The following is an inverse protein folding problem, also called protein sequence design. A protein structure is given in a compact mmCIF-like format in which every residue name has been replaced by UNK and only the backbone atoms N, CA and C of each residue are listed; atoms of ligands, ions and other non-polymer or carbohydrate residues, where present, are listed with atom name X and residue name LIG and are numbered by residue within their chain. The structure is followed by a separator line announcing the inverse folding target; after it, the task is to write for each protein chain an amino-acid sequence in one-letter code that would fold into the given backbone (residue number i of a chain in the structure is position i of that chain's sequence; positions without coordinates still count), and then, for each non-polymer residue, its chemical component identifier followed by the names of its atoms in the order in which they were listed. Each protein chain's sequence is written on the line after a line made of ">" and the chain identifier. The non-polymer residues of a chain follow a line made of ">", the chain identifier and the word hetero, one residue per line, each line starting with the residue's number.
data_IF_009243086272
#
_entry.id   IF_009243086272
#
_cell.length_a   1.000
_cell.length_b   1.000
_cell.length_c   1.000
_cell.angle_alpha   90.00
_cell.angle_beta   90.00
_cell.angle_gamma   90.00
#
_symmetry.space_group_name_H-M   'P 1'
#
loop_
_entity.id
_entity.type
_entity.pdbx_description
1 polymer ?
#
# COMPACT_ATOMS: atom_id res chain seq x y z
N UNK A 1 15.83 11.50 8.94
CA UNK A 1 14.61 11.01 9.31
C UNK A 1 14.72 10.32 10.74
N UNK A 2 14.08 11.21 11.81
CA UNK A 2 14.26 10.96 13.17
C UNK A 2 13.46 9.03 13.08
N UNK A 3 14.05 8.29 14.09
CA UNK A 3 13.30 6.89 13.83
C UNK A 3 11.83 6.73 14.30
N UNK A 4 11.09 8.21 14.53
CA UNK A 4 10.06 8.32 14.80
C UNK A 4 9.31 8.21 13.56
N UNK A 5 10.17 9.63 12.71
CA UNK A 5 9.20 9.60 11.11
C UNK A 5 9.30 8.32 10.22
N UNK A 6 10.40 7.10 10.73
CA UNK A 6 10.28 5.79 9.91
C UNK A 6 9.27 4.75 10.40
N UNK A 7 8.62 5.10 11.86
CA UNK A 7 7.76 4.42 12.01
C UNK A 7 6.72 5.30 11.76
N UNK A 8 6.25 6.30 11.72
CA UNK A 8 4.66 6.45 10.90
C UNK A 8 5.28 6.37 9.56
N UNK A 9 6.30 6.15 8.86
CA UNK A 9 6.29 5.79 7.46
C UNK A 9 5.86 4.09 7.40
N UNK A 10 5.92 3.35 7.91
CA UNK A 10 5.26 1.91 8.25
C UNK A 10 4.02 2.33 8.48
N UNK A 11 3.77 2.71 9.25
CA UNK A 11 2.32 2.73 9.69
C UNK A 11 1.47 3.59 8.23
N UNK A 12 1.93 4.34 7.49
CA UNK A 12 1.14 4.78 6.19
C UNK A 12 1.27 3.74 5.40
N UNK A 13 2.22 2.91 5.42
CA UNK A 13 2.72 1.79 4.42
C UNK A 13 1.72 0.36 4.68
N UNK A 14 1.38 0.08 5.88
CA UNK A 14 0.40 -0.58 6.14
C UNK A 14 -0.97 -0.68 5.94
N UNK A 15 -1.30 1.14 5.89
CA UNK A 15 -2.55 1.71 6.05
C UNK A 15 -2.74 1.72 4.65
N UNK A 16 -1.79 1.76 3.30
CA UNK A 16 -2.23 1.89 2.36
C UNK A 16 -2.07 0.27 1.58
N UNK A 17 -1.80 -0.52 2.34
CA UNK A 17 -2.32 -1.86 2.21
C UNK A 17 -3.71 -2.58 2.51
N UNK A 18 -3.52 -1.98 3.78
CA UNK A 18 -5.31 -2.43 4.15
C UNK A 18 -6.19 -1.58 2.99
N UNK A 19 -6.06 -0.46 2.85
CA UNK A 19 -6.75 0.23 1.77
C UNK A 19 -7.02 -0.02 0.20
N UNK A 20 -5.46 -0.86 -0.04
CA UNK A 20 -5.77 -1.53 -1.44
C UNK A 20 -6.21 -3.30 -1.38
N UNK A 21 -6.49 -3.92 -0.20
CA UNK A 21 -6.96 -5.23 -0.07
C UNK A 21 -8.54 -4.94 0.25
N UNK A 22 -9.20 -4.11 0.58
CA UNK A 22 -10.41 -3.19 0.63
C UNK A 22 -10.81 -3.26 -1.07
N UNK A 23 -10.11 -2.02 -1.70
CA UNK A 23 -10.72 -1.66 -2.95
C UNK A 23 -10.72 -3.15 -3.65
N UNK A 24 -9.77 -3.89 -3.83
CA UNK A 24 -9.67 -5.52 -4.21
C UNK A 24 -10.86 -6.33 -4.25
N UNK A 25 -11.36 -6.45 -2.51
CA UNK A 25 -12.42 -7.07 -2.26
C UNK A 25 -13.67 -6.28 -2.84
N UNK A 26 -13.88 -4.97 -2.72
CA UNK A 26 -14.78 -4.53 -3.38
C UNK A 26 -14.69 -4.61 -4.97
N UNK A 27 -14.06 -4.44 -5.53
CA UNK A 27 -13.71 -4.85 -6.87
C UNK A 27 -14.07 -6.15 -7.70
N UNK A 28 -13.67 -6.86 -6.29
CA UNK A 28 -13.93 -8.38 -6.77
C UNK A 28 -15.54 -8.84 -6.62
N UNK A 29 -15.90 -8.75 -5.57
CA UNK A 29 -17.48 -9.01 -4.71
C UNK A 29 -18.39 -8.06 -5.18
N UNK A 30 -18.37 -6.86 -5.35
CA UNK A 30 -19.61 -5.73 -5.61
C UNK A 30 -19.81 -5.04 -6.73
N UNK A 31 -18.85 -5.01 -7.78
CA UNK A 31 -18.85 -4.62 -9.30
C UNK A 31 -19.33 -5.62 -10.09
N UNK A 32 -20.79 -5.39 -10.29
CA UNK A 32 -20.92 -6.65 -11.67
C UNK A 32 -20.53 -5.60 -13.03
N UNK A 33 -20.24 -4.31 -12.81
CA UNK A 33 -19.99 -3.52 -14.64
C UNK A 33 -18.11 -4.07 -14.33
N UNK A 34 -18.43 -4.17 -15.75
CA UNK A 34 -16.86 -4.85 -15.96
C UNK A 34 -15.20 -3.51 -16.07
N UNK A 35 -15.77 -2.52 -16.31
CA UNK A 35 -15.25 -1.31 -16.33
C UNK A 35 -14.86 -0.44 -14.99
N UNK A 36 -16.08 -0.73 -14.18
CA UNK A 36 -15.88 -0.08 -12.94
C UNK A 36 -14.58 -1.24 -11.97
N UNK A 37 -15.00 -2.52 -12.54
CA UNK A 37 -14.10 -3.58 -11.50
C UNK A 37 -12.60 -3.13 -12.08
N UNK A 38 -12.39 -2.85 -13.21
CA UNK A 38 -11.25 -2.92 -14.20
C UNK A 38 -10.05 -1.88 -13.41
N UNK A 39 -11.17 -0.09 -13.47
CA UNK A 39 -10.73 0.68 -12.71
C UNK A 39 -10.55 0.41 -11.52
N UNK A 40 -11.00 -0.14 -10.30
CA UNK A 40 -10.68 -0.46 -8.96
C UNK A 40 -9.70 -0.96 -9.05
N UNK A 41 -9.48 -2.27 -9.65
CA UNK A 41 -8.56 -2.92 -9.62
C UNK A 41 -7.43 -2.02 -10.01
N UNK A 42 -6.99 -1.31 -11.36
CA UNK A 42 -5.77 -0.58 -11.84
C UNK A 42 -5.52 0.36 -10.19
N UNK A 43 -6.21 1.13 -9.84
CA UNK A 43 -6.17 2.33 -8.84
C UNK A 43 -5.41 1.42 -7.68
N UNK A 44 -5.87 -0.29 -7.01
CA UNK A 44 -5.05 -0.85 -6.06
C UNK A 44 -4.49 -1.62 -6.67
N UNK A 45 -4.15 -1.70 -7.24
CA UNK A 45 -2.37 -2.42 -8.28
C UNK A 45 -1.62 -1.18 -8.14
N UNK A 46 -1.81 -0.05 -8.28
CA UNK A 46 -0.85 1.35 -8.35
C UNK A 46 -0.58 1.32 -6.95
N UNK A 47 -2.00 1.21 -5.72
CA UNK A 47 -1.37 1.56 -4.39
C UNK A 47 -0.67 0.17 -3.79
N UNK A 48 -1.07 -0.64 -4.41
CA UNK A 48 -0.09 -1.81 -3.90
C UNK A 48 1.60 -1.64 -4.24
N UNK A 49 1.75 -1.87 -5.63
CA UNK A 49 3.24 -1.09 -6.10
C UNK A 49 3.60 0.10 -5.22
N UNK A 50 3.35 1.20 -4.95
CA UNK A 50 3.58 2.03 -3.95
C UNK A 50 3.82 1.41 -3.04
N UNK A 51 3.06 1.13 -2.36
CA UNK A 51 3.32 0.17 -0.69
C UNK A 51 4.47 -0.89 -1.05
N UNK A 52 4.83 -1.20 -1.87
CA UNK A 52 5.72 -2.44 -1.98
C UNK A 52 7.04 -1.75 -2.21
N UNK A 53 7.23 -0.71 -2.89
CA UNK A 53 8.23 0.48 -2.57
C UNK A 53 8.47 1.07 -1.87
N UNK A 54 7.44 1.76 -0.87
CA UNK A 54 7.53 2.25 0.48
C UNK A 54 8.30 1.27 1.72
N UNK A 55 7.61 0.22 1.61
CA UNK A 55 8.42 -1.11 2.44
C UNK A 55 9.64 -1.60 1.63
N UNK A 56 10.41 -1.29 0.68
CA UNK A 56 11.41 -1.66 0.23
C UNK A 56 12.31 -0.39 0.50
N UNK A 57 11.89 0.86 0.52
CA UNK A 57 12.66 2.24 1.48
C UNK A 57 12.70 1.84 2.30
N UNK A 58 12.11 1.27 3.01
CA UNK A 58 11.42 1.70 5.00
C UNK A 58 12.79 0.34 5.39
N UNK A 59 12.57 -0.93 4.56
CA UNK A 59 13.63 -1.93 5.08
C UNK A 59 15.26 -1.62 5.38
N UNK A 60 15.42 -0.93 3.92
CA UNK A 60 16.57 -0.48 3.52
C UNK A 60 17.55 0.51 4.69
N UNK A 61 16.19 1.23 4.93
CA UNK A 61 16.44 2.57 5.95
C UNK A 61 16.03 2.25 7.28
N UNK A 62 16.29 0.99 7.91
CA UNK A 62 15.46 0.42 9.64
C UNK A 62 15.51 1.60 10.40
N UNK A 63 15.05 1.07 11.60
CA UNK A 63 14.41 2.46 12.57
C UNK A 63 15.50 2.69 13.29
N UNK A 64 16.77 1.90 13.51
CA UNK A 64 18.05 2.21 14.06
C UNK A 64 19.78 2.48 13.28
N UNK A 65 19.15 2.81 11.94
CA UNK A 65 20.20 2.47 10.92
C UNK A 65 20.38 1.62 10.28
N UNK A 66 20.58 1.41 8.96
CA UNK A 66 20.68 0.20 8.52
C UNK A 66 22.15 -0.28 8.86
N UNK A 67 22.74 -1.51 8.32
CA UNK A 67 23.91 -1.90 8.18
C UNK A 67 25.23 -0.61 8.84
#
# INVERSE_FOLDING_TARGET
>A
MSSMDKMWLSFYAMGFMVISMGLIYVSRHKLQNKVLKLLFAIIAYSLLIFSFFAMIYLVFNGPTGGA
#
